data_IF_890191779968
#
_entry.id   IF_890191779968
#
_cell.length_a   1.000
_cell.length_b   1.000
_cell.length_c   1.000
_cell.angle_alpha   90.00
_cell.angle_beta   90.00
_cell.angle_gamma   90.00
#
_symmetry.space_group_name_H-M   'P 1'
#
loop_
_entity.id
_entity.type
_entity.pdbx_description
1 polymer ?
#
# COMPACT_ATOMS: atom_id res chain seq x y z
N UNK A 1 -9.42 25.32 2.56
CA UNK A 1 -10.10 23.84 2.40
C UNK A 1 -9.08 22.97 3.37
N UNK A 2 -10.09 22.00 4.29
CA UNK A 2 -9.56 20.70 5.26
C UNK A 2 -9.64 19.61 4.06
N UNK A 3 -8.71 18.73 5.15
CA UNK A 3 -8.39 17.11 4.48
C UNK A 3 -8.78 16.63 5.54
N UNK A 4 -8.48 14.79 5.13
CA UNK A 4 -8.05 14.36 6.13
C UNK A 4 -7.53 12.99 5.85
N UNK A 5 -7.05 12.06 6.62
CA UNK A 5 -6.05 11.33 6.11
C UNK A 5 -7.45 9.71 5.66
N UNK A 6 -6.98 9.82 4.34
CA UNK A 6 -8.24 8.77 3.70
C UNK A 6 -7.40 7.50 2.77
N UNK A 7 -7.97 6.66 2.37
CA UNK A 7 -6.90 5.63 1.49
C UNK A 7 -6.64 6.47 -0.18
N UNK A 8 -5.91 5.60 -0.84
CA UNK A 8 -5.38 6.61 -2.23
C UNK A 8 -6.34 6.08 -3.22
N UNK A 9 -7.11 4.89 -3.14
CA UNK A 9 -7.63 4.82 -4.53
C UNK A 9 -9.41 5.12 -4.54
N UNK A 10 -9.58 6.04 -5.41
CA UNK A 10 -10.93 6.54 -5.70
C UNK A 10 -12.35 5.98 -5.39
N UNK A 11 -12.29 4.56 -5.78
CA UNK A 11 -13.63 3.62 -5.66
C UNK A 11 -13.20 2.76 -4.14
N UNK A 12 -12.15 3.05 -3.25
CA UNK A 12 -12.10 2.30 -1.70
C UNK A 12 -13.29 2.90 -1.22
N UNK A 13 -14.38 1.87 -0.32
CA UNK A 13 -14.98 2.92 0.48
C UNK A 13 -14.35 2.75 1.99
N UNK A 14 -15.04 3.88 2.38
CA UNK A 14 -14.56 4.48 3.27
C UNK A 14 -14.46 3.67 4.85
N UNK A 15 -15.38 3.09 5.30
CA UNK A 15 -16.04 2.51 6.29
C UNK A 15 -15.19 1.34 6.38
N UNK A 16 -14.93 0.34 5.62
CA UNK A 16 -14.15 -0.89 5.04
C UNK A 16 -12.56 -0.51 5.66
N UNK A 17 -12.08 0.15 4.44
CA UNK A 17 -11.21 0.48 4.52
C UNK A 17 -10.40 1.32 6.10
N UNK A 18 -11.41 1.76 7.05
CA UNK A 18 -11.20 2.76 8.26
C UNK A 18 -11.18 1.38 9.15
N UNK A 19 -12.10 0.27 9.10
CA UNK A 19 -12.43 -0.58 10.20
C UNK A 19 -10.80 -1.62 9.92
N UNK A 20 -10.15 -1.91 8.86
CA UNK A 20 -8.98 -2.53 9.04
C UNK A 20 -7.79 -1.64 9.29
N UNK A 21 -7.91 -0.28 9.49
CA UNK A 21 -7.54 0.55 10.06
C UNK A 21 -6.88 2.04 8.83
N UNK A 22 -6.90 2.09 7.53
CA UNK A 22 -6.87 2.73 6.44
C UNK A 22 -5.27 3.12 6.11
N UNK A 23 -4.20 2.52 5.27
CA UNK A 23 -3.18 3.25 4.98
C UNK A 23 -3.48 4.42 3.67
N UNK A 24 -2.51 5.73 3.75
CA UNK A 24 -2.73 6.27 2.53
C UNK A 24 -1.92 7.33 2.91
N UNK A 25 -1.50 8.71 1.92
CA UNK A 25 -0.66 9.55 1.30
C UNK A 25 -0.29 10.44 2.49
N UNK A 26 -1.46 10.52 3.70
CA UNK A 26 -1.13 11.20 5.03
C UNK A 26 -0.89 10.65 6.12
N UNK A 27 -0.43 9.39 5.96
CA UNK A 27 -0.14 8.56 7.21
C UNK A 27 1.04 9.07 7.94
N UNK A 28 1.83 9.67 7.64
CA UNK A 28 3.45 9.45 7.70
C UNK A 28 3.06 11.12 9.02
N UNK A 29 2.13 11.95 8.43
CA UNK A 29 1.69 13.29 9.04
C UNK A 29 0.83 13.09 10.49
N UNK A 30 -0.29 12.42 10.15
CA UNK A 30 -1.23 12.20 10.94
C UNK A 30 -1.44 10.84 11.70
N UNK A 31 -1.26 9.92 10.86
CA UNK A 31 -1.44 8.27 11.17
C UNK A 31 -2.36 7.86 10.37
N UNK A 32 -2.84 6.51 10.82
CA UNK A 32 -3.67 5.83 9.82
C UNK A 32 -4.73 6.51 10.03
N UNK A 33 -5.95 5.71 8.82
CA UNK A 33 -7.83 6.70 8.59
C UNK A 33 -8.30 6.12 10.27
N UNK A 34 -8.23 4.67 10.81
CA UNK A 34 -8.74 4.60 12.29
C UNK A 34 -8.09 5.91 13.24
N UNK A 35 -6.95 6.17 13.16
CA UNK A 35 -6.36 6.91 14.14
C UNK A 35 -7.15 8.46 14.02
N UNK A 36 -8.01 8.80 12.95
CA UNK A 36 -8.57 9.92 12.88
C UNK A 36 -10.09 9.66 13.44
N UNK A 37 -10.37 8.66 14.04
CA UNK A 37 -11.94 8.68 14.11
C UNK A 37 -11.58 9.03 15.79
N UNK A 38 -12.82 10.19 15.96
CA UNK A 38 -13.17 9.76 17.18
C UNK A 38 -14.31 9.84 17.92
N UNK A 39 -15.21 9.11 17.28
CA UNK A 39 -16.40 8.47 17.47
C UNK A 39 -17.06 7.25 16.44
N UNK A 40 -17.97 6.34 16.72
CA UNK A 40 -18.58 5.72 15.87
C UNK A 40 -19.91 5.36 15.60
N UNK A 41 -21.02 6.16 15.20
CA UNK A 41 -21.93 5.11 15.31
C UNK A 41 -22.66 3.64 14.56
N UNK A 42 -22.56 2.67 15.71
CA UNK A 42 -23.09 1.20 15.08
C UNK A 42 -24.11 0.72 15.41
N UNK A 43 -24.41 -0.19 14.63
CA UNK A 43 -25.62 -0.95 14.74
C UNK A 43 -25.19 -2.29 14.77
N UNK A 44 -24.99 -2.98 16.27
CA UNK A 44 -24.90 -4.38 16.78
C UNK A 44 -25.91 -5.43 16.07
N UNK A 45 -24.93 -7.08 16.15
CA UNK A 45 -25.72 -8.12 15.81
C UNK A 45 -27.03 -7.86 16.78
N UNK A 46 -27.23 -7.55 17.83
CA UNK A 46 -28.59 -7.45 18.74
C UNK A 46 -29.86 -6.36 18.33
N UNK A 47 -29.31 -5.49 16.95
CA UNK A 47 -30.12 -4.89 16.51
C UNK A 47 -29.71 -3.28 17.67
N UNK A 48 -28.82 -3.32 18.21
CA UNK A 48 -29.20 -2.20 19.34
C UNK A 48 -28.19 -1.02 18.34
N UNK A 49 -28.32 -0.13 18.69
CA UNK A 49 -27.88 1.13 18.32
C UNK A 49 -26.77 2.31 19.03
N UNK A 50 -25.64 1.93 19.38
CA UNK A 50 -24.45 2.30 20.27
C UNK A 50 -23.73 3.45 19.49
N UNK A 51 -23.52 4.34 20.00
CA UNK A 51 -22.09 5.33 19.69
C UNK A 51 -20.98 4.77 20.53
N UNK A 52 -19.99 4.89 19.85
CA UNK A 52 -18.43 4.63 20.62
C UNK A 52 -17.83 5.43 20.26
N UNK A 53 -16.92 5.98 22.00
CA UNK A 53 -15.60 6.45 21.69
C UNK A 53 -14.84 6.50 22.78
N UNK A 54 -13.48 7.31 22.89
CA UNK A 54 -12.92 6.78 24.15
C UNK A 54 -13.56 7.01 25.66
N UNK A 55 -14.31 7.91 25.41
CA UNK A 55 -15.44 7.83 26.73
C UNK A 55 -16.83 6.45 26.90
N UNK A 56 -17.04 6.02 25.63
CA UNK A 56 -18.01 5.11 25.54
C UNK A 56 -17.74 3.93 24.57
N UNK A 57 -18.09 2.83 25.14
CA UNK A 57 -17.76 1.58 24.85
C UNK A 57 -16.01 1.35 24.31
N UNK A 58 -15.27 1.61 25.19
CA UNK A 58 -14.02 1.64 25.00
C UNK A 58 -13.17 0.42 24.19
N UNK A 59 -13.61 -0.20 24.84
CA UNK A 59 -12.81 -1.77 24.09
C UNK A 59 -13.66 -1.92 22.62
N UNK A 60 -15.03 -1.52 22.50
CA UNK A 60 -15.32 -1.47 21.19
C UNK A 60 -14.92 -0.55 20.33
N UNK A 61 -14.94 0.49 20.59
CA UNK A 61 -14.47 2.03 20.20
C UNK A 61 -12.32 1.47 19.60
N UNK A 62 -12.10 0.56 20.35
CA UNK A 62 -10.58 0.32 20.26
C UNK A 62 -10.42 -1.55 19.16
N UNK A 63 -11.41 -2.08 19.20
CA UNK A 63 -11.56 -2.68 17.82
C UNK A 63 -11.90 -2.39 17.21
N UNK A 64 -12.53 -1.40 16.37
CA UNK A 64 -13.13 -0.83 15.18
C UNK A 64 -12.44 -0.11 14.50
N UNK A 65 -10.83 0.32 15.57
CA UNK A 65 -9.81 0.95 14.84
C UNK A 65 -8.55 -0.04 14.61
N UNK A 66 -8.62 -1.17 13.84
CA UNK A 66 -8.20 -2.31 13.05
C UNK A 66 -8.17 -3.64 13.09
N UNK A 67 -9.37 -4.06 13.84
CA UNK A 67 -9.98 -5.30 13.96
C UNK A 67 -10.96 -5.77 12.92
N UNK A 68 -11.06 -4.75 12.05
CA UNK A 68 -11.72 -5.65 10.56
C UNK A 68 -13.47 -5.57 10.98
N UNK A 69 -13.97 -6.06 10.05
CA UNK A 69 -15.46 -5.91 10.15
C UNK A 69 -16.28 -6.68 10.94
N UNK A 70 -15.69 -7.05 12.02
CA UNK A 70 -16.34 -8.02 13.07
C UNK A 70 -17.33 -7.48 13.82
N UNK A 71 -17.51 -6.13 14.31
CA UNK A 71 -18.51 -5.90 15.50
C UNK A 71 -19.53 -5.19 15.43
N UNK A 72 -19.82 -5.11 13.67
CA UNK A 72 -21.24 -4.27 13.54
C UNK A 72 -21.09 -3.61 12.49
N UNK A 73 -22.70 -2.75 11.83
CA UNK A 73 -22.38 -2.12 10.60
C UNK A 73 -21.94 -0.47 11.03
N UNK A 74 -21.08 -0.16 10.57
CA UNK A 74 -20.81 1.19 11.26
C UNK A 74 -22.00 2.59 9.67
N UNK A 75 -22.86 3.39 10.99
CA UNK A 75 -23.54 3.81 9.76
C UNK A 75 -23.42 5.59 9.70
N UNK A 76 -22.46 5.90 11.07
CA UNK A 76 -21.82 7.28 11.24
C UNK A 76 -20.61 7.37 11.61
N UNK A 77 -19.58 8.10 11.25
CA UNK A 77 -18.33 8.00 11.32
C UNK A 77 -18.34 9.67 12.06
N UNK A 78 -17.55 9.64 12.89
CA UNK A 78 -17.25 11.14 13.61
C UNK A 78 -15.25 11.13 13.33
N UNK A 79 -14.67 12.48 12.52
CA UNK A 79 -13.59 12.21 11.87
C UNK A 79 -12.91 12.93 11.87
N UNK A 80 -11.36 13.26 12.42
CA UNK A 80 -10.69 14.90 12.66
C UNK A 80 -10.08 15.15 10.89
N UNK A 81 -10.13 16.44 10.80
CA UNK A 81 -9.81 16.78 9.55
C UNK A 81 -8.88 18.02 9.97
N UNK A 82 -7.93 18.37 8.81
CA UNK A 82 -6.96 19.03 9.06
C UNK A 82 -6.77 20.33 8.08
N UNK A 83 -6.34 21.66 8.43
CA UNK A 83 -5.92 22.70 7.19
C UNK A 83 -5.03 22.21 6.60
N UNK A 84 -5.55 22.24 4.88
CA UNK A 84 -4.89 21.55 3.95
C UNK A 84 -4.30 23.38 3.27
N UNK A 85 -3.00 23.43 4.02
CA UNK A 85 -2.32 24.73 3.63
C UNK A 85 -1.67 24.21 2.59
N UNK A 86 -1.52 23.27 2.02
CA UNK A 86 -0.50 22.77 0.85
C UNK A 86 -1.20 21.57 -0.02
N UNK A 87 -1.93 22.43 -1.04
CA UNK A 87 -2.51 21.69 -1.30
C UNK A 87 -2.43 20.68 -2.90
N UNK A 88 -1.03 20.98 -3.09
CA UNK A 88 -0.65 20.85 -4.01
C UNK A 88 0.97 19.61 -3.63
N UNK A 89 0.84 18.18 -4.10
CA UNK A 89 1.64 17.22 -4.39
C UNK A 89 2.71 17.50 -5.24
N UNK A 90 4.05 17.51 -5.44
CA UNK A 90 5.00 17.28 -6.27
C UNK A 90 5.54 15.61 -6.30
N UNK A 91 5.90 15.41 -7.64
CA UNK A 91 5.93 14.12 -7.61
C UNK A 91 7.01 14.17 -8.53
N UNK A 92 7.86 13.12 -8.80
CA UNK A 92 9.15 12.41 -9.84
C UNK A 92 8.90 10.94 -10.13
N UNK A 93 8.95 10.66 -11.08
CA UNK A 93 8.31 9.18 -11.55
C UNK A 93 9.51 8.91 -12.77
N UNK A 94 10.00 7.61 -11.75
CA UNK A 94 11.51 6.85 -12.62
C UNK A 94 10.64 5.70 -13.46
N UNK A 95 11.46 5.58 -14.61
CA UNK A 95 11.17 3.91 -14.90
C UNK A 95 12.43 3.76 -15.68
N UNK A 96 13.11 2.68 -14.58
CA UNK A 96 13.94 1.71 -15.07
C UNK A 96 13.82 0.25 -15.34
N UNK A 97 14.62 -0.11 -16.42
CA UNK A 97 15.13 -1.73 -16.57
C UNK A 97 15.52 -2.40 -15.57
N UNK A 98 15.49 -3.61 -15.29
CA UNK A 98 15.64 -4.28 -13.89
C UNK A 98 16.81 -4.81 -13.74
N UNK A 99 18.05 -4.17 -15.00
CA UNK A 99 19.94 -4.23 -14.25
C UNK A 99 19.68 -3.15 -13.46
N UNK A 100 18.96 -2.45 -12.87
CA UNK A 100 19.23 -1.40 -11.81
C UNK A 100 18.02 -1.71 -10.84
N UNK A 101 17.88 -2.84 -10.23
CA UNK A 101 16.82 -3.26 -9.60
C UNK A 101 18.00 -2.85 -8.02
N UNK A 102 19.03 -3.65 -8.21
CA UNK A 102 19.91 -3.77 -6.66
C UNK A 102 20.03 -2.27 -6.51
N UNK A 103 20.52 -1.20 -7.43
CA UNK A 103 20.93 0.20 -7.02
C UNK A 103 20.15 0.33 -6.25
N UNK A 104 18.53 0.21 -7.35
CA UNK A 104 17.12 1.07 -7.02
C UNK A 104 16.52 0.67 -5.55
N UNK A 105 17.05 -0.68 -5.07
CA UNK A 105 16.11 -1.18 -3.91
C UNK A 105 17.15 -0.37 -2.75
N UNK A 106 18.74 -0.54 -2.86
CA UNK A 106 19.58 -0.14 -2.03
C UNK A 106 19.43 1.55 -1.66
N UNK A 107 19.23 2.12 -3.12
CA UNK A 107 19.01 3.54 -2.53
C UNK A 107 17.55 3.77 -1.64
N UNK A 108 16.81 3.15 -2.47
CA UNK A 108 14.88 3.14 -1.80
C UNK A 108 15.34 2.38 0.19
N UNK A 109 16.44 1.54 0.37
CA UNK A 109 16.23 1.70 1.88
C UNK A 109 16.72 2.50 2.47
N UNK A 110 17.87 3.61 2.26
CA UNK A 110 18.57 4.75 2.66
C UNK A 110 17.52 5.51 2.70
N UNK A 111 16.81 5.54 2.03
CA UNK A 111 15.71 6.71 1.85
C UNK A 111 14.55 6.49 3.19
N UNK A 112 14.33 5.38 2.99
CA UNK A 112 13.71 4.51 4.51
C UNK A 112 14.17 5.35 5.64
N UNK A 113 15.33 5.29 6.26
CA UNK A 113 15.69 5.69 7.37
C UNK A 113 16.02 7.34 7.44
N UNK A 114 15.48 8.07 6.48
CA UNK A 114 15.76 9.68 6.78
C UNK A 114 14.47 10.15 6.09
N UNK A 115 13.60 9.22 5.59
CA UNK A 115 12.68 9.57 4.79
C UNK A 115 11.30 10.72 6.08
N UNK A 116 11.05 12.13 5.57
CA UNK A 116 10.38 13.30 6.16
C UNK A 116 8.80 12.68 5.95
N UNK A 117 8.10 13.01 6.67
CA UNK A 117 6.75 12.40 7.10
C UNK A 117 5.59 12.94 5.85
N UNK A 118 5.94 13.91 4.85
CA UNK A 118 5.36 14.67 3.90
C UNK A 118 6.06 13.66 2.40
N UNK A 119 7.13 13.04 2.49
CA UNK A 119 7.18 11.67 1.41
C UNK A 119 6.66 10.49 1.46
N UNK A 120 6.26 10.25 0.37
CA UNK A 120 5.77 8.58 -0.03
C UNK A 120 7.46 8.21 -1.30
N UNK A 121 7.08 7.00 -0.86
CA UNK A 121 7.99 6.15 -2.38
C UNK A 121 7.27 5.18 -2.92
N UNK A 122 6.34 4.93 -3.76
CA UNK A 122 5.67 4.00 -4.82
C UNK A 122 6.03 3.18 -5.50
N UNK A 123 6.07 1.80 -5.54
CA UNK A 123 7.26 1.47 -6.65
C UNK A 123 6.09 0.36 -7.54
N UNK A 124 5.72 -0.16 -8.23
CA UNK A 124 5.46 -1.20 -9.68
C UNK A 124 6.51 -1.82 -10.22
N UNK A 125 6.62 -3.19 -10.03
CA UNK A 125 7.31 -3.91 -10.90
C UNK A 125 5.55 -4.62 -12.11
N UNK A 126 6.41 -3.71 -13.91
CA UNK A 126 5.23 -4.09 -14.50
C UNK A 126 5.21 -4.69 -15.61
N UNK A 127 4.81 -5.20 -16.64
CA UNK A 127 4.56 -5.21 -17.92
C UNK A 127 4.22 -4.04 -18.81
N UNK A 128 5.25 -3.41 -19.42
CA UNK A 128 5.05 -2.31 -20.15
C UNK A 128 6.02 -2.28 -21.56
N UNK A 129 5.36 -2.98 -22.34
CA UNK A 129 6.14 -3.76 -23.81
C UNK A 129 6.30 -2.27 -24.45
N UNK A 130 5.61 -1.33 -24.61
CA UNK A 130 6.01 0.10 -25.43
C UNK A 130 7.13 0.50 -24.79
N UNK A 131 7.42 0.12 -23.53
CA UNK A 131 9.44 0.78 -22.69
C UNK A 131 10.11 -0.11 -23.26
N UNK A 132 9.77 -1.68 -22.47
CA UNK A 132 10.49 -3.01 -23.04
C UNK A 132 10.09 -3.94 -23.36
N UNK A 133 9.73 -4.55 -24.55
CA UNK A 133 8.54 -5.63 -25.37
C UNK A 133 9.25 -6.93 -24.60
N UNK A 134 10.42 -7.34 -23.81
CA UNK A 134 11.06 -8.49 -24.09
C UNK A 134 10.66 -8.73 -22.11
N UNK A 135 11.19 -7.74 -20.78
CA UNK A 135 11.05 -7.50 -19.60
C UNK A 135 10.32 -6.68 -19.20
N UNK A 136 9.45 -6.76 -17.70
CA UNK A 136 9.29 -6.02 -16.59
C UNK A 136 9.97 -4.71 -16.96
N UNK A 137 9.17 -3.84 -16.84
CA UNK A 137 9.73 -2.24 -15.92
C UNK A 137 9.66 -2.41 -14.78
N UNK A 138 10.72 -1.34 -13.42
CA UNK A 138 10.46 -0.74 -12.88
C UNK A 138 10.29 0.66 -12.54
N UNK A 139 9.16 0.60 -12.01
CA UNK A 139 7.67 2.32 -12.12
C UNK A 139 8.61 2.47 -10.76
N UNK A 140 8.70 3.70 -9.93
CA UNK A 140 9.37 4.23 -8.67
C UNK A 140 8.97 5.54 -9.12
N UNK A 141 7.75 6.15 -8.10
CA UNK A 141 7.78 7.30 -7.83
C UNK A 141 8.60 7.83 -6.29
N UNK A 142 8.91 8.78 -6.44
CA UNK A 142 8.97 10.15 -5.30
C UNK A 142 8.15 10.66 -5.00
N UNK A 143 6.94 11.31 -3.96
CA UNK A 143 5.63 11.80 -4.17
C UNK A 143 6.07 12.77 -2.75
N UNK A 144 5.89 13.89 -2.89
CA UNK A 144 5.70 14.64 -1.74
C UNK A 144 4.57 15.44 -1.06
N UNK A 145 4.17 15.70 -0.16
CA UNK A 145 3.05 16.88 -0.01
C UNK A 145 3.60 18.11 0.11
N UNK A 146 3.99 19.03 -0.68
CA UNK A 146 4.36 20.35 -0.44
C UNK A 146 5.42 20.62 -1.93
N UNK A 147 6.23 21.59 -2.10
CA UNK A 147 6.89 21.91 -3.01
C UNK A 147 8.03 20.95 -3.84
N UNK A 148 8.07 21.32 -5.37
CA UNK A 148 9.02 20.49 -5.64
C UNK A 148 10.60 20.84 -5.28
N UNK A 149 11.13 21.79 -4.84
CA UNK A 149 12.54 21.89 -4.43
C UNK A 149 12.77 21.05 -3.16
N UNK A 150 11.26 20.76 -2.54
CA UNK A 150 12.02 19.87 -1.39
C UNK A 150 12.21 18.33 -2.01
N UNK A 151 11.21 18.11 -2.91
CA UNK A 151 10.59 17.17 -3.59
C UNK A 151 12.16 16.23 -4.10
N UNK A 152 12.70 17.31 -5.09
CA UNK A 152 13.99 17.07 -5.81
C UNK A 152 14.89 16.80 -5.06
N UNK A 153 15.67 16.99 -3.56
CA UNK A 153 16.42 16.66 -2.82
C UNK A 153 16.72 15.20 -2.61
N UNK A 154 15.61 14.44 -2.06
CA UNK A 154 15.15 13.24 -2.22
C UNK A 154 15.01 12.10 -3.46
N UNK A 155 14.92 12.93 -4.15
CA UNK A 155 14.85 12.46 -5.81
C UNK A 155 16.30 12.40 -6.33
N UNK A 156 16.83 13.55 -6.13
CA UNK A 156 18.49 13.51 -7.07
C UNK A 156 19.44 12.09 -6.79
N UNK A 157 19.06 11.29 -5.85
CA UNK A 157 20.06 10.08 -5.60
C UNK A 157 19.29 8.97 -6.71
N UNK A 158 18.28 9.10 -6.72
CA UNK A 158 17.52 8.40 -8.07
C UNK A 158 17.90 8.78 -9.41
N UNK A 159 18.17 9.59 -9.59
CA UNK A 159 18.47 10.37 -10.98
C UNK A 159 19.51 9.78 -11.67
N UNK A 160 20.73 9.68 -10.57
CA UNK A 160 22.15 9.04 -10.51
C UNK A 160 21.91 7.30 -10.58
N UNK A 161 20.74 6.96 -10.95
CA UNK A 161 20.94 5.13 -10.53
C UNK A 161 21.15 5.13 -12.91
N UNK A 162 20.35 6.31 -13.48
CA UNK A 162 19.92 5.96 -14.85
C UNK A 162 18.96 5.87 -15.13
N UNK A 163 17.85 6.69 -14.77
CA UNK A 163 16.62 5.90 -15.59
C UNK A 163 16.49 6.16 -17.38
N UNK A 164 16.27 5.09 -17.22
CA UNK A 164 14.83 4.88 -18.80
C UNK A 164 14.53 6.86 -18.98
N UNK A 165 13.59 7.01 -18.11
CA UNK A 165 12.72 8.57 -18.33
C UNK A 165 12.39 8.84 -16.81
N UNK A 166 12.12 9.74 -16.69
CA UNK A 166 12.09 10.92 -15.88
C UNK A 166 10.84 11.92 -16.12
N UNK A 167 8.92 11.56 -15.11
CA UNK A 167 8.24 12.18 -15.40
C UNK A 167 7.81 13.07 -13.81
N UNK A 168 7.97 14.39 -13.89
CA UNK A 168 8.03 15.81 -12.84
C UNK A 168 6.63 15.87 -12.99
N UNK A 169 5.92 16.39 -11.91
CA UNK A 169 4.83 17.19 -11.93
C UNK A 169 4.60 17.98 -10.63
N UNK A 170 3.45 18.37 -10.39
CA UNK A 170 2.43 18.54 -9.53
C UNK A 170 1.47 18.44 -9.81
N UNK A 171 0.13 18.12 -8.47
CA UNK A 171 -1.07 17.74 -8.45
C UNK A 171 -1.92 17.84 -7.44
N UNK A 172 -3.16 17.67 -7.21
CA UNK A 172 -4.12 17.82 -6.48
C UNK A 172 -3.57 16.03 -5.71
N UNK A 173 -4.96 15.76 -5.05
CA UNK A 173 -5.07 13.88 -4.14
C UNK A 173 -5.40 12.95 -5.34
N UNK A 174 -6.32 13.70 -6.30
CA UNK A 174 -6.99 13.30 -7.87
C UNK A 174 -5.84 13.02 -8.68
N UNK A 175 -5.02 14.28 -8.88
CA UNK A 175 -4.05 13.55 -9.65
C UNK A 175 -3.08 12.53 -9.14
N UNK A 176 -3.06 12.00 -8.10
CA UNK A 176 -2.27 11.74 -7.78
C UNK A 176 -2.54 10.07 -7.63
N UNK A 177 -3.72 9.91 -7.85
CA UNK A 177 -4.20 8.80 -8.48
C UNK A 177 -4.07 8.19 -9.45
N UNK A 178 -4.30 9.15 -10.56
CA UNK A 178 -4.42 8.95 -12.07
C UNK A 178 -3.01 8.78 -12.09
N UNK A 179 -1.83 9.14 -11.59
CA UNK A 179 -0.48 9.43 -12.48
C UNK A 179 0.13 8.07 -11.25
N UNK A 180 -0.35 7.50 -10.35
CA UNK A 180 -0.07 6.31 -9.82
C UNK A 180 -0.75 5.09 -9.41
N UNK A 181 -2.27 5.29 -10.78
CA UNK A 181 -2.78 4.18 -11.05
C UNK A 181 -3.48 4.10 -10.25
N UNK A 182 -4.26 4.54 -9.15
CA UNK A 182 -5.18 4.51 -8.04
C UNK A 182 -6.41 4.79 -8.67
N UNK A 183 -6.77 5.74 -9.77
CA UNK A 183 -7.99 5.99 -9.99
C UNK A 183 -8.72 4.99 -10.52
N UNK A 184 -10.27 5.61 -10.51
CA UNK A 184 -11.47 4.92 -11.20
C UNK A 184 -11.27 4.03 -12.38
N UNK A 185 -10.19 4.26 -13.00
CA UNK A 185 -10.10 3.85 -14.48
C UNK A 185 -8.37 2.81 -14.41
N UNK A 186 -7.89 3.32 -13.54
CA UNK A 186 -6.94 2.23 -13.40
C UNK A 186 -6.90 0.80 -13.01
N UNK A 187 -6.04 -0.29 -13.49
CA UNK A 187 -5.78 -1.37 -13.56
C UNK A 187 -6.83 -2.35 -12.52
N UNK A 188 -6.24 -2.11 -10.87
CA UNK A 188 -7.10 -2.53 -9.95
C UNK A 188 -8.56 -2.44 -9.41
N UNK A 189 -8.96 -1.55 -10.38
CA UNK A 189 -10.44 -1.34 -10.42
C UNK A 189 -11.44 -1.75 -11.60
N UNK A 190 -10.47 -2.64 -12.58
CA UNK A 190 -11.28 -3.29 -13.53
C UNK A 190 -12.17 -4.19 -13.27
N UNK A 191 -13.52 -3.91 -13.83
CA UNK A 191 -15.05 -4.84 -13.41
C UNK A 191 -14.75 -6.04 -13.78
N UNK A 192 -15.02 -6.99 -13.01
CA UNK A 192 -15.16 -8.89 -14.19
C UNK A 192 -13.76 -9.47 -14.35
N UNK A 193 -12.60 -8.80 -13.58
CA UNK A 193 -11.17 -9.29 -13.37
C UNK A 193 -11.20 -10.18 -12.28
N UNK A 194 -10.86 -11.70 -12.08
CA UNK A 194 -10.03 -12.33 -10.95
C UNK A 194 -8.65 -11.20 -10.46
N UNK A 195 -8.86 -11.24 -9.05
CA UNK A 195 -8.21 -10.18 -8.46
C UNK A 195 -7.86 -11.25 -6.93
N UNK A 196 -6.47 -11.49 -7.18
CA UNK A 196 -6.02 -12.20 -6.18
C UNK A 196 -5.10 -11.27 -5.44
N UNK A 197 -4.11 -10.89 -4.01
CA UNK A 197 -3.56 -10.07 -2.83
C UNK A 197 -2.96 -11.48 -2.02
N UNK A 198 -1.67 -10.47 -2.48
CA UNK A 198 -0.51 -11.77 -1.56
C UNK A 198 0.26 -10.52 -0.92
N UNK A 199 -0.78 -10.08 0.22
CA UNK A 199 0.27 -8.72 1.07
C UNK A 199 1.47 -9.59 2.02
N UNK A 200 2.13 -8.64 2.69
CA UNK A 200 3.02 -8.53 3.63
C UNK A 200 3.81 -7.50 3.72
N UNK A 201 3.25 -7.20 5.51
CA UNK A 201 4.62 -6.26 5.74
C UNK A 201 5.90 -6.23 6.52
N UNK A 202 6.77 -5.16 6.23
CA UNK A 202 8.20 -5.44 6.03
C UNK A 202 8.89 -3.95 6.45
N UNK A 203 9.91 -4.69 7.64
CA UNK A 203 11.03 -3.34 7.70
C UNK A 203 11.61 -2.77 6.78
N UNK A 204 12.14 -3.55 6.08
CA UNK A 204 13.25 -3.02 5.23
C UNK A 204 13.00 -3.94 3.79
N UNK A 205 13.54 -3.42 2.75
CA UNK A 205 13.95 -4.35 1.41
C UNK A 205 14.64 -5.28 1.56
N UNK A 206 14.51 -6.45 1.50
CA UNK A 206 15.76 -7.53 1.38
C UNK A 206 16.07 -7.85 -0.49
N UNK A 207 17.16 -6.75 -0.84
CA UNK A 207 17.44 -6.76 -2.25
C UNK A 207 17.51 -8.34 -2.77
N UNK A 208 18.13 -9.34 -2.96
CA UNK A 208 17.88 -10.38 -3.02
C UNK A 208 16.80 -11.11 -3.15
N UNK A 209 16.05 -10.91 -2.18
CA UNK A 209 14.50 -11.46 -2.13
C UNK A 209 13.55 -10.72 -3.19
N UNK A 210 13.73 -9.43 -3.46
CA UNK A 210 13.29 -8.91 -4.51
C UNK A 210 13.17 -9.25 -6.08
N UNK A 211 14.79 -9.21 -6.32
CA UNK A 211 15.66 -9.99 -6.95
C UNK A 211 14.93 -11.11 -7.52
N UNK A 212 14.32 -12.07 -6.06
CA UNK A 212 13.59 -13.46 -6.76
C UNK A 212 12.46 -12.71 -7.48
N UNK A 213 11.73 -12.05 -6.42
CA UNK A 213 10.07 -11.80 -7.41
C UNK A 213 9.76 -10.98 -8.56
N UNK A 214 11.35 -10.30 -8.90
CA UNK A 214 11.53 -9.84 -10.37
C UNK A 214 11.58 -10.71 -11.32
N UNK A 215 12.63 -11.58 -10.88
CA UNK A 215 12.81 -13.02 -11.55
C UNK A 215 11.84 -13.77 -12.30
N UNK A 216 10.76 -13.79 -11.09
CA UNK A 216 9.65 -15.02 -10.95
C UNK A 216 8.66 -13.75 -11.95
N UNK A 217 8.43 -12.52 -11.97
CA UNK A 217 7.07 -12.36 -12.64
C UNK A 217 8.06 -12.47 -14.12
N UNK A 218 9.20 -11.51 -14.21
CA UNK A 218 9.62 -11.33 -15.75
C UNK A 218 9.89 -13.35 -16.78
N UNK A 219 9.85 -13.75 -15.81
CA UNK A 219 9.57 -15.49 -16.08
C UNK A 219 8.32 -16.08 -16.61
N UNK A 220 7.18 -15.63 -16.03
CA UNK A 220 5.81 -15.75 -15.60
C UNK A 220 5.27 -15.49 -16.83
N UNK A 221 5.12 -13.66 -16.85
CA UNK A 221 5.01 -13.17 -17.43
C UNK A 221 5.24 -13.21 -19.09
N UNK A 222 6.22 -13.95 -19.41
CA UNK A 222 6.45 -14.98 -20.76
C UNK A 222 5.81 -15.99 -20.69
N UNK A 223 5.40 -16.78 -20.15
CA UNK A 223 5.40 -17.72 -20.10
C UNK A 223 3.35 -18.02 -19.94
N UNK A 224 3.02 -17.03 -19.60
CA UNK A 224 1.53 -17.15 -18.96
C UNK A 224 0.83 -15.77 -19.51
N UNK A 225 0.72 -15.77 -20.93
CA UNK A 225 0.22 -13.94 -21.10
C UNK A 225 -1.01 -13.38 -20.47
N UNK A 226 -1.63 -14.54 -20.03
CA UNK A 226 -3.44 -14.47 -19.26
C UNK A 226 -3.39 -13.29 -18.35
N UNK A 227 -1.95 -13.48 -17.27
CA UNK A 227 -1.60 -13.14 -16.07
C UNK A 227 -0.98 -11.77 -16.15
N UNK A 228 -0.37 -11.36 -17.36
CA UNK A 228 0.65 -10.78 -17.57
C UNK A 228 0.39 -9.06 -17.47
N UNK A 229 -1.02 -8.87 -16.96
CA UNK A 229 -1.48 -7.39 -16.71
C UNK A 229 -1.32 -7.31 -15.17
N UNK A 230 -0.74 -8.55 -14.05
CA UNK A 230 -0.94 -8.32 -13.06
C UNK A 230 0.47 -7.38 -13.00
N UNK A 231 0.19 -6.74 -11.41
CA UNK A 231 1.67 -5.97 -10.96
C UNK A 231 1.64 -5.91 -9.69
N UNK A 232 3.21 -5.88 -9.47
CA UNK A 232 3.72 -6.14 -7.94
C UNK A 232 3.91 -4.68 -7.56
N UNK A 233 3.23 -4.49 -6.45
CA UNK A 233 2.67 -2.98 -5.76
C UNK A 233 3.47 -2.88 -4.54
N UNK A 234 4.71 -1.82 -4.24
CA UNK A 234 5.20 -1.78 -2.98
C UNK A 234 4.90 -0.02 -2.68
N UNK A 235 4.15 -0.41 -1.72
CA UNK A 235 3.86 0.98 -0.72
C UNK A 235 4.88 1.37 0.09
N UNK A 236 5.85 2.37 -0.11
CA UNK A 236 6.43 3.17 0.72
C UNK A 236 5.81 4.15 1.58
N UNK A 237 4.97 4.31 2.55
CA UNK A 237 4.61 5.30 2.88
C UNK A 237 5.48 5.76 4.35
N UNK A 238 5.69 6.92 4.55
CA UNK A 238 6.43 7.77 5.50
C UNK A 238 5.35 6.90 6.90
N UNK A 239 6.06 6.90 7.96
CA UNK A 239 5.33 6.07 9.30
C UNK A 239 5.32 6.91 10.58
N UNK A 240 5.91 8.14 10.54
CA UNK A 240 6.36 8.98 11.89
C UNK A 240 4.86 9.08 12.96
N UNK A 241 4.15 9.36 12.28
CA UNK A 241 2.69 9.46 13.25
C UNK A 241 2.16 8.27 13.01
N UNK A 242 2.22 7.01 12.34
CA UNK A 242 2.06 5.48 12.80
C UNK A 242 2.42 4.90 14.38
N UNK A 243 3.57 4.96 14.17
CA UNK A 243 4.55 5.03 14.90
C UNK A 243 4.56 5.24 16.04
N UNK A 244 4.24 6.47 15.92
CA UNK A 244 3.96 7.70 17.31
C UNK A 244 2.72 7.22 18.24
N UNK A 245 1.77 6.11 17.77
CA UNK A 245 0.63 6.21 18.76
C UNK A 245 1.34 3.95 19.12
N UNK A 246 1.41 4.08 20.55
CA UNK A 246 1.64 2.99 21.26
C UNK A 246 0.31 1.56 20.27
N UNK A 247 1.06 1.16 19.97
CA UNK A 247 0.20 -0.56 18.99
C UNK A 247 -1.03 -0.87 19.94
N UNK A 248 -0.76 -0.76 21.50
CA UNK A 248 -1.78 -1.18 22.56
C UNK A 248 -3.11 -0.11 22.77
N UNK A 249 -3.38 0.82 21.78
CA UNK A 249 -4.22 2.05 22.21
C UNK A 249 -5.30 1.52 21.05
N UNK A 250 -5.09 0.79 19.50
CA UNK A 250 -6.05 0.54 18.68
C UNK A 250 -5.53 -0.85 18.43
N UNK A 251 -6.51 -1.30 18.11
CA UNK A 251 -6.93 -3.04 17.04
C UNK A 251 -5.75 -3.61 16.17
N UNK A 252 -4.58 -2.49 15.46
CA UNK A 252 -4.19 -2.49 14.36
C UNK A 252 -2.78 -2.86 15.04
N UNK A 253 -2.41 -3.74 15.23
CA UNK A 253 -0.54 -4.70 15.39
C UNK A 253 0.07 -4.02 14.48
N UNK A 254 0.21 -3.84 13.81
CA UNK A 254 1.70 -3.66 12.64
C UNK A 254 2.13 -2.65 12.23
N UNK A 255 2.12 -1.35 13.48
CA UNK A 255 2.72 -0.20 13.77
C UNK A 255 4.15 -0.05 13.38
N UNK A 256 5.00 -1.07 13.35
CA UNK A 256 6.28 -0.79 13.18
C UNK A 256 6.66 -1.33 12.03
N UNK A 257 5.63 -1.45 11.06
CA UNK A 257 6.39 -2.28 9.72
C UNK A 257 6.77 -0.61 8.73
N UNK A 258 7.76 -0.67 7.67
CA UNK A 258 7.73 0.37 7.07
C UNK A 258 7.25 0.60 5.66
N UNK A 259 7.26 -0.93 4.94
CA UNK A 259 6.50 -1.24 3.91
C UNK A 259 5.27 -2.20 3.77
N UNK A 260 4.54 -1.73 2.86
CA UNK A 260 3.78 -2.86 3.08
C UNK A 260 3.66 -2.85 1.36
N UNK A 261 3.36 -3.91 1.12
CA UNK A 261 4.02 -5.12 -0.04
C UNK A 261 2.27 -5.49 -0.71
N UNK A 262 1.75 -4.98 -1.95
CA UNK A 262 0.18 -6.04 -2.43
C UNK A 262 1.10 -6.35 -3.82
N UNK A 263 1.41 -7.90 -3.47
CA UNK A 263 1.32 -8.63 -4.98
C UNK A 263 0.04 -8.75 -5.40
N UNK A 264 -0.26 -8.07 -6.28
CA UNK A 264 -1.34 -8.25 -6.95
C UNK A 264 -1.39 -9.21 -8.17
N UNK A 265 -2.96 -10.25 -8.35
CA UNK A 265 -2.30 -11.01 -9.97
C UNK A 265 -3.76 -11.05 -10.32
N UNK A 266 -4.01 -10.28 -11.54
CA UNK A 266 -4.70 -9.84 -12.35
C UNK A 266 -5.23 -11.07 -13.51
N UNK A 267 -6.05 -11.27 -13.44
CA UNK A 267 -6.59 -12.26 -15.20
C UNK A 267 -8.39 -12.24 -15.13
N UNK A 268 -8.32 -12.92 -16.46
CA UNK A 268 -10.00 -12.81 -16.94
C UNK A 268 -10.16 -14.19 -15.67
N UNK A 269 -11.70 -14.22 -15.74
CA UNK A 269 -11.97 -15.35 -14.88
C UNK A 269 -12.19 -16.75 -15.72
N UNK A 270 -10.85 -17.67 -15.04
CA UNK A 270 -10.60 -18.73 -15.85
C UNK A 270 -9.89 -20.07 -15.13
N UNK A 271 -10.70 -20.71 -14.83
CA UNK A 271 -10.46 -22.04 -13.82
C UNK A 271 -9.56 -23.17 -14.34
N UNK A 272 -8.75 -22.69 -15.18
CA UNK A 272 -7.41 -23.14 -15.84
C UNK A 272 -6.44 -22.36 -15.37
N UNK A 273 -6.20 -21.21 -15.22
CA UNK A 273 -5.71 -20.01 -14.99
C UNK A 273 -5.58 -19.77 -13.12
N UNK A 274 -6.57 -20.04 -12.54
CA UNK A 274 -6.98 -20.45 -11.12
C UNK A 274 -5.41 -20.70 -10.51
N UNK A 275 -5.01 -21.78 -10.47
CA UNK A 275 -4.10 -23.33 -9.78
C UNK A 275 -2.80 -22.09 -10.45
N UNK A 276 -2.14 -20.99 -11.30
CA UNK A 276 -1.09 -21.15 -11.54
C UNK A 276 -1.19 -19.69 -11.12
N UNK A 277 -2.35 -18.87 -11.35
CA UNK A 277 -2.03 -17.89 -10.09
C UNK A 277 -1.58 -17.64 -8.77
N UNK A 278 -2.69 -18.71 -8.27
CA UNK A 278 -2.12 -18.73 -7.15
C UNK A 278 -0.74 -18.94 -6.61
N UNK A 279 -0.42 -20.17 -7.57
CA UNK A 279 1.48 -20.42 -7.26
C UNK A 279 1.95 -19.23 -7.53
N UNK A 280 1.87 -18.45 -8.22
CA UNK A 280 2.35 -17.05 -8.62
C UNK A 280 2.54 -16.06 -7.49
N UNK A 281 1.34 -16.15 -6.99
CA UNK A 281 1.54 -15.12 -6.13
C UNK A 281 2.03 -15.55 -4.85
N UNK A 282 1.70 -16.87 -4.03
CA UNK A 282 2.02 -17.51 -2.68
C UNK A 282 3.67 -17.23 -2.97
N UNK A 283 4.40 -17.86 -4.17
CA UNK A 283 5.49 -18.07 -4.27
C UNK A 283 6.45 -16.57 -4.40
N UNK A 284 5.88 -15.60 -4.83
CA UNK A 284 6.40 -13.68 -4.30
C UNK A 284 6.35 -13.69 -2.99
N UNK A 285 5.24 -13.96 -2.58
CA UNK A 285 5.17 -13.55 -1.19
C UNK A 285 6.12 -14.00 0.04
N UNK A 286 6.28 -16.07 -0.72
CA UNK A 286 7.25 -17.16 -0.05
C UNK A 286 8.86 -16.17 -0.01
N UNK A 287 9.13 -15.71 -1.38
CA UNK A 287 10.55 -15.11 -1.71
C UNK A 287 10.85 -13.92 -0.31
N UNK A 288 9.85 -12.98 -0.57
CA UNK A 288 9.31 -11.80 0.90
C UNK A 288 9.61 -12.07 2.33
N UNK A 289 9.23 -13.23 2.58
CA UNK A 289 8.38 -13.82 3.85
C UNK A 289 10.19 -14.77 4.27
N UNK A 290 10.81 -15.09 3.53
CA UNK A 290 11.90 -15.83 3.81
C UNK A 290 13.09 -14.86 3.84
N UNK A 291 12.88 -13.49 3.07
CA UNK A 291 14.14 -12.36 3.01
C UNK A 291 13.92 -11.47 4.03
N UNK A 292 12.59 -11.41 4.98
CA UNK A 292 12.40 -11.06 5.89
C UNK A 292 13.06 -10.70 7.27
N UNK A 293 12.92 -9.62 8.22
CA UNK A 293 13.35 -9.99 9.27
C UNK A 293 12.72 -11.20 10.42
N UNK A 294 11.56 -11.10 10.28
CA UNK A 294 11.02 -13.20 10.81
C UNK A 294 10.39 -13.74 9.17
N UNK A 295 11.39 -14.44 8.96
CA UNK A 295 11.16 -15.45 7.86
C UNK A 295 9.59 -16.46 8.58
N UNK A 296 9.77 -16.57 9.91
CA UNK A 296 8.59 -17.34 10.32
C UNK A 296 7.14 -16.57 10.86
N UNK A 297 7.24 -15.66 10.48
CA UNK A 297 5.79 -14.88 10.82
C UNK A 297 5.60 -14.28 10.33
N UNK A 298 4.61 -14.66 9.15
CA UNK A 298 3.72 -13.51 7.79
C UNK A 298 2.81 -12.44 8.62
N UNK A 299 3.13 -11.44 8.25
CA UNK A 299 2.41 -10.18 8.80
C UNK A 299 1.73 -9.73 7.65
N UNK A 300 0.61 -9.64 7.74
CA UNK A 300 -0.46 -9.21 6.88
C UNK A 300 -1.35 -8.25 7.57
N UNK A 301 -1.94 -6.88 6.27
CA UNK A 301 -2.43 -6.44 6.77
C UNK A 301 -4.15 -6.87 5.99
N UNK A 302 -4.90 -6.86 6.89
CA UNK A 302 -6.28 -6.72 7.09
C UNK A 302 -7.27 -6.57 5.82
N UNK A 303 -7.08 -5.68 5.14
CA UNK A 303 -7.84 -5.04 4.53
C UNK A 303 -7.56 -5.47 3.03
N UNK A 304 -6.18 -6.18 2.71
CA UNK A 304 -5.50 -6.76 1.55
C UNK A 304 -5.49 -8.19 1.52
N UNK A 305 -5.89 -8.93 2.82
CA UNK A 305 -6.27 -10.66 2.83
C UNK A 305 -6.63 -11.20 1.44
N UNK A 306 -6.11 -12.11 1.06
CA UNK A 306 -7.00 -12.70 -0.06
C UNK A 306 -7.48 -13.82 0.95
N UNK A 307 -7.37 -14.24 2.12
CA UNK A 307 -8.42 -15.25 3.17
C UNK A 307 -7.75 -17.12 3.64
N UNK A 308 -6.19 -16.77 2.83
CA UNK A 308 -5.02 -17.80 3.02
C UNK A 308 -3.98 -17.86 4.01
N UNK A 309 -4.35 -16.13 4.78
CA UNK A 309 -3.88 -15.72 6.22
C UNK A 309 -3.93 -15.93 7.14
N UNK A 310 -3.37 -16.69 8.01
CA UNK A 310 -3.74 -17.01 9.47
C UNK A 310 -4.57 -15.83 10.10
N UNK A 311 -5.10 -15.98 11.20
CA UNK A 311 -5.33 -14.87 12.18
C UNK A 311 -4.04 -14.04 12.94
N UNK A 312 -3.33 -15.53 13.25
CA UNK A 312 -1.72 -15.05 13.97
C UNK A 312 -1.16 -13.69 12.76
N UNK A 313 -1.33 -14.19 11.58
CA UNK A 313 -0.59 -13.36 10.88
C UNK A 313 -0.89 -11.54 10.64
N UNK A 314 -2.64 -11.97 10.66
CA UNK A 314 -3.32 -10.71 10.46
C UNK A 314 -3.03 -9.71 11.81
N UNK A 315 -3.34 -10.02 13.33
CA UNK A 315 -3.76 -9.73 14.11
C UNK A 315 -2.20 -9.73 14.99
N UNK A 316 -1.57 -10.56 14.86
CA UNK A 316 -0.36 -11.01 15.81
C UNK A 316 -1.04 -11.86 17.33
#
# INVERSE_FOLDING_TARGET
MTHSVTGICELVGFSALTLGSGHGWLQGQYGLMADQVTSARLLLPSGKLVTVSENSYPSLFWAIRGAGHNFGLVMEWEYRVYDNSAPLWSYEIFIYSGDKLESLYEEANRLLRDQPAELVHWRHIIKAAEIDPDHPVLWFGIIYNGSPEIANKYAKPFHGIGPHSVQTGQGSLDDLAVVTFQDADGPGCTYGMTSLRYPIGLKSYNVTAVRQVYNEIDSTFRKVPEIAGSFFLVEGYSTQAVKAIDAVNTAFPHRDDNILVTSYVMYAPDSNIDPIAKEFGEKRRKYLLDGSEDPEHLRVYVNYTDGDESLQAIYG
#
